data_IF_867973523133
#
_entry.id   IF_867973523133
#
_cell.length_a   1.000
_cell.length_b   1.000
_cell.length_c   1.000
_cell.angle_alpha   90.00
_cell.angle_beta   90.00
_cell.angle_gamma   90.00
#
_symmetry.space_group_name_H-M   'P 1'
#
loop_
_entity.id
_entity.type
_entity.pdbx_description
1 polymer ?
#
# COMPACT_ATOMS: atom_id res chain seq x y z
N UNK A 1 10.93 -8.76 -2.56
CA UNK A 1 10.22 -8.33 -3.30
C UNK A 1 10.66 -7.22 -3.36
N UNK A 2 11.00 -6.92 -4.39
CA UNK A 2 11.49 -5.63 -4.88
C UNK A 2 10.96 -3.88 -4.67
N UNK A 3 11.30 -3.31 -4.56
CA UNK A 3 10.29 -1.79 -4.07
C UNK A 3 9.58 -1.44 -5.74
N UNK A 4 10.15 -2.21 -6.22
CA UNK A 4 8.99 -1.22 -7.64
C UNK A 4 7.72 -2.55 -7.44
N UNK A 5 7.97 -3.73 -7.37
CA UNK A 5 7.03 -4.78 -6.98
C UNK A 5 6.19 -4.01 -5.65
N UNK A 6 6.74 -3.76 -4.48
CA UNK A 6 5.85 -3.38 -3.63
C UNK A 6 5.29 -2.28 -4.07
N UNK A 7 5.37 -1.11 -4.63
CA UNK A 7 4.40 -0.11 -5.48
C UNK A 7 3.05 -0.58 -5.98
N UNK A 8 3.76 -1.32 -7.09
CA UNK A 8 2.42 -1.73 -7.74
C UNK A 8 1.36 -2.72 -7.31
N UNK A 9 1.83 -2.99 -6.06
CA UNK A 9 0.72 -3.66 -5.46
C UNK A 9 -0.24 -3.37 -4.50
N UNK A 10 0.76 -1.92 -4.21
CA UNK A 10 -0.04 -1.21 -3.39
C UNK A 10 -0.83 0.00 -3.99
N UNK A 11 -0.49 -0.17 -5.50
CA UNK A 11 -1.57 0.33 -6.46
C UNK A 11 -2.89 -0.32 -6.53
N UNK A 12 -1.95 -1.67 -6.45
CA UNK A 12 -3.28 -2.54 -7.23
C UNK A 12 -4.24 -2.89 -6.05
N UNK A 13 -3.88 -2.38 -4.76
CA UNK A 13 -4.74 -2.50 -3.65
C UNK A 13 -5.60 -1.44 -3.74
N UNK A 14 -4.74 -0.15 -3.74
CA UNK A 14 -5.97 0.95 -3.69
C UNK A 14 -6.73 1.48 -4.49
N UNK A 15 -6.39 0.78 -5.56
CA UNK A 15 -7.22 0.65 -7.29
C UNK A 15 -8.76 -0.57 -6.54
N UNK A 16 -8.31 -0.79 -6.20
CA UNK A 16 -9.44 -2.33 -5.62
C UNK A 16 -10.26 -2.16 -4.64
N UNK A 17 -10.01 -1.21 -3.64
CA UNK A 17 -10.30 -0.88 -2.60
C UNK A 17 -11.33 0.37 -3.05
N UNK A 18 -11.03 1.21 -3.87
CA UNK A 18 -11.94 2.46 -5.00
C UNK A 18 -13.14 1.90 -5.49
N UNK A 19 -12.83 0.63 -6.25
CA UNK A 19 -13.89 -0.05 -7.04
C UNK A 19 -14.61 -1.38 -6.15
N UNK A 20 -14.57 -1.31 -4.71
CA UNK A 20 -15.25 -2.15 -4.22
C UNK A 20 -16.55 -2.02 -3.98
N UNK A 21 -17.67 -3.37 -3.93
CA UNK A 21 -18.94 -2.99 -3.82
C UNK A 21 -19.49 -3.27 -2.65
N UNK A 22 -18.46 -3.19 -1.36
CA UNK A 22 -19.32 -3.56 0.15
C UNK A 22 -18.23 -2.88 0.64
N UNK A 23 -18.61 -2.43 1.97
CA UNK A 23 -17.40 -1.65 2.87
C UNK A 23 -16.81 -3.00 3.07
N UNK A 24 -17.46 -4.15 3.50
CA UNK A 24 -16.57 -5.29 4.05
C UNK A 24 -15.15 -5.49 3.23
N UNK A 25 -15.39 -5.79 2.11
CA UNK A 25 -14.24 -5.98 0.59
C UNK A 25 -13.39 -4.69 0.60
N UNK A 26 -13.73 -3.42 0.71
CA UNK A 26 -12.87 -2.26 1.03
C UNK A 26 -12.66 -2.60 1.99
N UNK A 27 -13.00 -2.55 2.86
CA UNK A 27 -11.58 -2.77 4.13
C UNK A 27 -10.70 -3.90 4.29
N UNK A 28 -10.97 -4.81 3.62
CA UNK A 28 -10.03 -6.07 3.47
C UNK A 28 -8.57 -5.47 2.71
N UNK A 29 -9.07 -4.62 1.79
CA UNK A 29 -8.42 -4.19 0.55
C UNK A 29 -8.01 -2.87 0.89
N UNK A 30 -8.26 -2.07 2.22
CA UNK A 30 -7.39 -0.85 2.80
C UNK A 30 -5.89 -1.47 3.69
N UNK A 31 -6.69 -2.92 4.28
CA UNK A 31 -5.73 -3.57 5.32
C UNK A 31 -4.14 -3.81 4.19
N UNK A 32 -4.87 -4.00 3.36
CA UNK A 32 -3.48 -4.58 1.76
C UNK A 32 -2.83 -3.40 1.71
N UNK A 33 -3.48 -2.30 1.61
CA UNK A 33 -2.65 -1.27 1.74
C UNK A 33 -2.38 -0.56 2.38
N UNK A 34 -2.21 -1.03 4.05
CA UNK A 34 -1.78 0.04 5.04
C UNK A 34 -0.46 -1.71 4.70
N UNK A 35 -0.74 -2.35 4.79
CA UNK A 35 0.32 -3.08 4.73
C UNK A 35 1.54 -3.21 3.83
N UNK A 36 1.13 -2.94 2.79
CA UNK A 36 2.34 -2.83 1.81
C UNK A 36 2.93 -0.89 1.73
N UNK A 37 1.89 0.00 2.38
CA UNK A 37 2.26 0.77 2.52
C UNK A 37 3.32 1.00 3.55
N UNK A 38 3.50 0.74 4.99
CA UNK A 38 3.97 0.14 5.62
C UNK A 38 5.69 -0.55 5.71
N UNK A 39 5.41 -1.30 4.71
CA UNK A 39 6.59 -2.06 3.81
C UNK A 39 7.46 -0.96 3.01
N UNK A 40 6.96 -0.16 2.59
CA UNK A 40 7.94 0.80 1.44
C UNK A 40 8.33 1.93 2.41
N UNK A 41 7.34 2.15 3.69
CA UNK A 41 7.84 3.00 4.50
C UNK A 41 9.37 2.60 5.04
N UNK A 42 9.48 1.13 5.61
CA UNK A 42 10.39 0.72 6.07
C UNK A 42 11.45 0.34 5.21
N UNK A 43 11.04 0.57 4.28
CA UNK A 43 12.15 0.29 3.15
C UNK A 43 13.24 1.70 2.96
N UNK A 44 12.27 3.00 2.70
CA UNK A 44 12.50 3.99 2.60
C UNK A 44 13.56 4.56 4.12
N UNK A 45 12.98 3.98 4.83
CA UNK A 45 13.60 3.93 6.39
C UNK A 45 14.89 3.72 6.13
N UNK A 46 15.07 3.04 5.74
CA UNK A 46 16.51 2.04 5.42
C UNK A 46 17.15 2.75 4.96
N UNK A 47 17.01 3.55 3.96
CA UNK A 47 17.76 4.25 2.89
C UNK A 47 17.65 5.76 3.40
N UNK A 48 17.16 5.99 4.43
CA UNK A 48 17.09 6.99 5.04
C UNK A 48 16.21 8.17 4.36
N UNK A 49 15.44 7.60 3.23
CA UNK A 49 14.25 8.63 2.96
C UNK A 49 13.01 9.20 3.54
N UNK A 50 12.51 10.20 3.29
CA UNK A 50 11.01 10.52 4.10
C UNK A 50 10.32 10.05 3.96
N UNK A 51 9.63 9.78 4.83
CA UNK A 51 8.11 8.35 4.80
C UNK A 51 7.65 8.66 3.82
N UNK A 52 6.92 7.35 3.32
CA UNK A 52 6.10 7.07 2.35
C UNK A 52 4.80 8.01 2.69
N UNK A 53 4.09 8.90 1.81
CA UNK A 53 3.06 9.48 2.08
C UNK A 53 2.38 8.74 0.45
N UNK A 54 0.99 8.11 1.03
CA UNK A 54 -0.15 7.91 -0.20
C UNK A 54 -1.32 8.20 0.55
N UNK A 55 -1.30 9.06 1.05
CA UNK A 55 -3.02 9.77 1.36
C UNK A 55 -2.77 11.02 1.20
#
# INVERSE_FOLDING_TARGET
MDINQLFAQHQRALFAADGAGSSEVRQTYFDLVEYYAKRIGDYRKDLRLPAYRWR
#
